data_IF_508066940370
#
_entry.id   IF_508066940370
#
_cell.length_a   1.000
_cell.length_b   1.000
_cell.length_c   1.000
_cell.angle_alpha   90.00
_cell.angle_beta   90.00
_cell.angle_gamma   90.00
#
_symmetry.space_group_name_H-M   'P 1'
#
loop_
_entity.id
_entity.type
_entity.pdbx_description
1 polymer ?
#
# COMPACT_ATOMS: atom_id res chain seq x y z
N UNK A 1 25.60 13.26 -21.47
CA UNK A 1 25.23 11.93 -20.87
C UNK A 1 25.74 11.93 -19.56
N UNK A 2 24.69 12.75 -18.29
CA UNK A 2 25.01 12.81 -16.97
C UNK A 2 25.83 11.54 -16.20
N UNK A 3 27.39 11.71 -15.85
CA UNK A 3 28.04 10.99 -14.96
C UNK A 3 27.71 9.64 -13.99
N UNK A 4 26.58 10.08 -13.61
CA UNK A 4 25.36 8.79 -12.78
C UNK A 4 24.33 8.78 -13.47
N UNK A 5 24.35 7.35 -14.41
CA UNK A 5 22.99 7.14 -14.92
C UNK A 5 21.60 6.89 -14.13
N UNK A 6 20.39 7.10 -14.77
CA UNK A 6 19.62 6.91 -13.52
C UNK A 6 19.13 5.82 -13.41
N UNK A 7 19.66 4.27 -13.82
CA UNK A 7 19.97 3.02 -12.94
C UNK A 7 20.36 3.16 -11.56
N UNK A 8 21.75 4.02 -11.85
CA UNK A 8 22.43 3.96 -10.72
C UNK A 8 21.88 4.57 -9.70
N UNK A 9 21.65 5.69 -9.97
CA UNK A 9 20.93 6.77 -8.93
C UNK A 9 19.50 6.17 -8.44
N UNK A 10 18.92 5.00 -8.95
CA UNK A 10 17.51 4.51 -9.10
C UNK A 10 17.93 2.88 -7.40
N UNK A 11 19.35 2.27 -7.95
CA UNK A 11 19.93 1.25 -7.28
C UNK A 11 20.29 1.59 -5.75
N UNK A 12 20.66 3.03 -6.11
CA UNK A 12 21.14 4.04 -4.37
C UNK A 12 20.06 4.04 -4.04
N UNK A 13 19.12 4.91 -3.82
CA UNK A 13 18.15 4.78 -3.36
C UNK A 13 17.06 4.04 -3.17
N UNK A 14 17.05 2.95 -3.61
CA UNK A 14 16.27 1.64 -2.91
C UNK A 14 17.16 1.21 -2.10
N UNK A 15 18.61 1.08 -2.25
CA UNK A 15 19.56 0.18 -0.87
C UNK A 15 19.45 1.67 0.25
N UNK A 16 18.69 2.85 -0.13
CA UNK A 16 19.26 3.83 0.97
C UNK A 16 17.34 3.43 1.68
N UNK A 17 16.92 3.07 1.27
CA UNK A 17 14.82 2.85 1.69
C UNK A 17 14.70 1.59 2.12
N UNK A 18 15.28 0.42 1.29
CA UNK A 18 14.89 -1.09 1.93
C UNK A 18 16.14 -1.93 1.89
N UNK A 19 15.91 -2.20 3.06
CA UNK A 19 16.77 -3.81 3.80
C UNK A 19 16.35 -5.03 2.40
N UNK A 20 16.68 -5.04 1.60
CA UNK A 20 17.22 -5.83 0.47
C UNK A 20 17.79 -7.31 0.51
N UNK A 21 18.27 -7.51 1.88
CA UNK A 21 19.21 -8.62 2.33
C UNK A 21 18.62 -10.11 1.82
N UNK A 22 17.31 -9.91 2.34
CA UNK A 22 16.42 -11.50 2.13
C UNK A 22 15.18 -10.93 0.96
N UNK A 23 15.72 -10.36 0.16
CA UNK A 23 15.08 -10.07 -1.57
C UNK A 23 13.61 -9.24 -1.37
N UNK A 24 13.98 -8.87 -2.36
CA UNK A 24 12.94 -7.36 -2.56
C UNK A 24 11.38 -7.51 -2.46
N UNK A 25 11.23 -8.69 -2.37
CA UNK A 25 9.50 -8.82 -1.86
C UNK A 25 9.42 -8.71 -0.71
N UNK A 26 10.56 -9.47 0.55
CA UNK A 26 10.44 -8.96 1.84
C UNK A 26 10.82 -7.85 2.22
N UNK A 27 11.64 -7.20 1.33
CA UNK A 27 11.57 -5.71 1.87
C UNK A 27 10.87 -4.77 1.19
N UNK A 28 9.64 -4.87 0.87
CA UNK A 28 8.96 -4.08 0.56
C UNK A 28 7.77 -4.30 1.71
N UNK A 29 7.57 -5.26 2.00
CA UNK A 29 6.40 -5.87 3.09
C UNK A 29 6.85 -5.10 4.72
N UNK A 30 7.92 -5.32 4.48
CA UNK A 30 8.80 -5.08 6.31
C UNK A 30 8.53 -3.74 5.90
N UNK A 31 9.07 -2.29 5.25
CA UNK A 31 9.36 -1.38 4.76
C UNK A 31 7.62 -1.00 5.16
N UNK A 32 6.82 -1.61 4.53
CA UNK A 32 5.15 -1.12 4.70
C UNK A 32 4.61 -1.10 6.10
N UNK A 33 5.44 -2.30 6.53
CA UNK A 33 4.92 -2.63 7.78
C UNK A 33 5.65 -1.10 8.83
N UNK A 34 6.67 -0.71 8.25
CA UNK A 34 7.34 0.36 9.76
C UNK A 34 6.39 1.91 9.45
N UNK A 35 5.70 1.71 7.90
CA UNK A 35 5.13 2.85 7.86
C UNK A 35 3.68 3.41 9.16
N UNK A 36 3.36 2.09 9.28
CA UNK A 36 2.49 1.88 10.02
C UNK A 36 2.40 1.51 11.58
N UNK A 37 3.41 1.10 11.72
CA UNK A 37 4.27 0.28 13.11
C UNK A 37 4.06 1.37 14.30
N UNK A 38 3.77 2.42 14.14
CA UNK A 38 4.43 3.69 14.92
C UNK A 38 3.06 4.03 15.52
N UNK A 39 1.42 3.67 14.83
CA UNK A 39 0.48 3.33 15.23
C UNK A 39 -0.03 2.26 16.02
N UNK A 40 0.92 1.13 16.40
CA UNK A 40 0.64 -0.18 16.61
C UNK A 40 1.15 0.16 18.59
N UNK A 41 -0.37 -0.40 19.35
CA UNK A 41 0.07 -0.17 20.53
C UNK A 41 -0.49 -1.85 21.18
N UNK A 42 0.18 -2.60 21.06
CA UNK A 42 0.44 -3.81 21.48
C UNK A 42 1.50 -4.92 21.94
N UNK A 43 1.68 -5.71 22.91
CA UNK A 43 2.47 -6.23 23.66
C UNK A 43 2.83 -7.52 22.40
N UNK A 44 3.89 -8.63 22.36
CA UNK A 44 4.08 -9.04 21.61
C UNK A 44 4.75 -9.40 20.19
N UNK A 45 4.71 -7.98 19.85
CA UNK A 45 4.60 -7.78 18.26
C UNK A 45 5.60 -8.40 17.25
N UNK A 46 6.95 -8.92 17.98
CA UNK A 46 7.78 -9.60 17.20
C UNK A 46 7.17 -11.01 16.53
N UNK A 47 6.40 -11.56 17.08
CA UNK A 47 6.36 -13.35 16.64
C UNK A 47 5.17 -13.07 15.92
N UNK A 48 4.38 -12.01 16.31
CA UNK A 48 3.15 -11.76 15.46
C UNK A 48 3.28 -11.56 14.37
N UNK A 49 3.77 -9.98 14.47
CA UNK A 49 4.85 -9.46 13.18
C UNK A 49 5.29 -10.33 12.33
N UNK A 50 6.67 -11.70 12.84
CA UNK A 50 6.97 -12.42 11.48
C UNK A 50 5.98 -13.47 11.10
N UNK A 51 5.04 -13.81 11.66
CA UNK A 51 4.03 -14.50 11.34
C UNK A 51 3.24 -14.13 10.19
N UNK A 52 2.88 -12.61 10.21
CA UNK A 52 1.83 -12.21 9.61
C UNK A 52 2.24 -11.56 8.35
N UNK A 53 3.81 -11.51 8.31
CA UNK A 53 4.61 -10.77 7.68
C UNK A 53 4.58 -12.08 6.59
N UNK A 54 5.34 -13.33 7.09
CA UNK A 54 5.30 -14.62 5.82
C UNK A 54 3.71 -14.83 5.31
N UNK A 55 2.49 -14.82 6.00
CA UNK A 55 1.48 -14.75 5.03
C UNK A 55 0.95 -14.13 4.19
N UNK A 56 1.60 -12.63 4.71
CA UNK A 56 1.22 -11.68 3.27
C UNK A 56 1.78 -11.64 2.54
N UNK A 57 3.08 -12.17 2.05
CA UNK A 57 4.18 -12.33 1.34
C UNK A 57 3.45 -13.69 0.77
N UNK A 58 3.12 -14.89 0.99
CA UNK A 58 2.14 -16.12 0.08
C UNK A 58 1.02 -15.12 -0.34
N UNK A 59 -0.12 -14.41 0.31
CA UNK A 59 -0.70 -14.06 -0.44
C UNK A 59 -1.01 -12.97 -1.38
N UNK A 60 -0.45 -12.21 -0.95
CA UNK A 60 0.35 -11.30 -2.23
C UNK A 60 1.10 -11.57 -3.35
N UNK A 61 1.85 -13.00 -3.47
CA UNK A 61 2.05 -13.16 -4.22
C UNK A 61 1.47 -14.31 -5.51
N UNK A 62 0.27 -14.61 -4.39
CA UNK A 62 -1.07 -15.08 -4.76
C UNK A 62 -1.80 -13.97 -5.92
N UNK A 63 -2.12 -13.21 -5.31
CA UNK A 63 -3.05 -12.43 -6.08
C UNK A 63 -2.29 -11.33 -6.94
N UNK A 64 -1.20 -11.08 -6.93
CA UNK A 64 -0.40 -10.50 -8.22
C UNK A 64 -0.01 -11.54 -9.33
N UNK A 65 -0.30 -13.26 -9.31
CA UNK A 65 -0.45 -13.95 -9.99
C UNK A 65 -1.58 -14.45 -10.67
N UNK A 66 -2.89 -13.79 -10.28
CA UNK A 66 -4.32 -14.07 -10.63
C UNK A 66 -4.61 -13.20 -11.95
N UNK A 67 -5.37 -13.71 -12.86
CA UNK A 67 -5.94 -12.82 -14.00
C UNK A 67 -6.72 -12.19 -14.26
N UNK A 68 -6.97 -10.97 -12.83
CA UNK A 68 -8.18 -10.30 -12.65
C UNK A 68 -8.41 -9.18 -14.10
N UNK A 69 -9.99 -9.29 -14.31
CA UNK A 69 -10.08 -8.84 -15.71
C UNK A 69 -10.89 -7.20 -15.08
N UNK A 70 -11.57 -7.40 -13.86
CA UNK A 70 -12.02 -5.66 -13.84
C UNK A 70 -11.69 -5.57 -12.18
N UNK A 71 -11.93 -4.32 -11.79
CA UNK A 71 -11.71 -3.37 -10.50
C UNK A 71 -12.14 -4.13 -9.60
N UNK A 72 -13.60 -4.72 -9.91
CA UNK A 72 -14.62 -5.47 -8.79
C UNK A 72 -14.03 -7.17 -8.19
N UNK A 73 -13.40 -7.54 -9.36
CA UNK A 73 -12.75 -8.84 -8.96
C UNK A 73 -11.22 -8.12 -8.09
N UNK A 74 -10.87 -7.57 -8.36
CA UNK A 74 -9.41 -7.22 -7.44
C UNK A 74 -10.12 -6.62 -6.36
N UNK A 75 -11.23 -5.75 -5.61
CA UNK A 75 -11.90 -5.16 -4.81
C UNK A 75 -12.84 -6.20 -3.58
N UNK A 76 -12.68 -7.74 -4.42
CA UNK A 76 -13.10 -8.93 -3.71
C UNK A 76 -11.66 -9.83 -3.33
N UNK A 77 -10.90 -9.45 -4.11
CA UNK A 77 -9.80 -10.13 -3.69
C UNK A 77 -9.22 -9.52 -2.62
N UNK A 78 -8.57 -7.97 -2.56
CA UNK A 78 -7.87 -7.49 -1.37
C UNK A 78 -9.16 -7.62 -0.39
N UNK A 79 -9.88 -7.30 -0.42
CA UNK A 79 -11.22 -7.58 1.03
C UNK A 79 -11.04 -8.52 1.73
N UNK A 80 -11.01 -10.04 0.82
CA UNK A 80 -10.37 -11.16 1.34
C UNK A 80 -9.45 -11.41 1.96
N UNK A 81 -8.29 -11.07 1.70
CA UNK A 81 -6.86 -10.56 2.14
C UNK A 81 -6.65 -9.90 3.30
N UNK A 82 -7.70 -8.76 3.67
CA UNK A 82 -7.76 -8.08 4.79
C UNK A 82 -8.56 -8.76 5.51
N UNK A 83 -9.59 -9.32 5.29
CA UNK A 83 -10.26 -10.22 6.39
C UNK A 83 -9.54 -11.07 7.13
N UNK A 84 -8.97 -11.76 5.68
CA UNK A 84 -7.71 -12.46 6.61
C UNK A 84 -6.90 -12.41 7.57
N UNK A 85 -6.15 -10.93 7.13
CA UNK A 85 -5.05 -10.47 7.86
C UNK A 85 -5.85 -9.86 9.46
N UNK A 86 -7.03 -9.14 9.12
CA UNK A 86 -7.82 -9.23 10.31
C UNK A 86 -7.34 -10.58 11.57
N UNK A 87 -8.07 -11.88 10.96
CA UNK A 87 -7.94 -12.53 11.85
C UNK A 87 -6.84 -12.83 12.11
N UNK A 88 -5.41 -12.97 11.63
CA UNK A 88 -4.26 -13.38 11.65
C UNK A 88 -3.97 -12.44 12.65
N UNK A 89 -4.42 -11.12 13.08
CA UNK A 89 -3.62 -10.16 13.98
C UNK A 89 -5.23 -8.81 13.73
N UNK A 90 -5.76 -9.57 14.78
CA UNK A 90 -7.19 -8.80 15.55
C UNK A 90 -6.60 -7.35 15.97
N UNK A 91 -5.44 -7.09 16.56
CA UNK A 91 -4.98 -5.72 16.72
C UNK A 91 -5.16 -4.69 15.62
N UNK A 92 -4.71 -5.24 14.35
CA UNK A 92 -4.69 -4.06 13.23
C UNK A 92 -5.68 -3.92 13.20
N UNK A 93 -6.11 -2.59 12.81
CA UNK A 93 -7.36 -1.86 12.08
C UNK A 93 -7.41 -2.23 11.01
N UNK A 94 -8.59 -1.64 10.27
CA UNK A 94 -8.22 -2.34 8.57
C UNK A 94 -7.32 -1.11 7.75
N UNK A 95 -7.53 0.07 8.39
CA UNK A 95 -6.64 1.16 8.04
C UNK A 95 -5.65 0.81 8.34
N UNK A 96 -4.77 0.23 9.00
CA UNK A 96 -3.28 -0.03 8.91
C UNK A 96 -3.19 -1.70 7.93
N UNK A 97 -4.26 -2.45 7.78
CA UNK A 97 -3.96 -3.93 7.23
C UNK A 97 -3.97 -2.83 5.75
N UNK A 98 -5.33 -2.22 5.05
CA UNK A 98 -5.02 -1.93 3.69
C UNK A 98 -3.24 -1.00 3.48
N UNK A 99 -2.59 -0.49 4.70
CA UNK A 99 -1.81 0.49 4.42
C UNK A 99 -0.72 -0.34 4.29
N UNK A 100 -0.52 -1.60 4.92
CA UNK A 100 0.59 -2.33 4.44
C UNK A 100 0.16 -3.28 3.24
N UNK A 101 -0.80 -3.77 2.93
CA UNK A 101 -1.28 -4.01 1.95
C UNK A 101 -0.94 -3.41 0.77
N UNK A 102 -1.45 -2.25 0.86
CA UNK A 102 -1.25 -1.32 -0.70
C UNK A 102 0.05 -0.86 -1.02
N UNK A 103 0.89 -0.42 0.43
CA UNK A 103 2.05 -0.43 0.24
C UNK A 103 3.00 -1.02 -0.11
N UNK A 104 2.98 -2.26 0.34
CA UNK A 104 3.54 -3.52 -0.24
C UNK A 104 3.37 -3.51 -1.97
N UNK A 105 2.69 -3.70 -2.15
CA UNK A 105 2.06 -3.80 -3.53
C UNK A 105 2.35 -2.25 -4.54
N UNK A 106 2.56 -1.13 -3.65
CA UNK A 106 3.53 0.16 -4.71
C UNK A 106 4.87 0.03 -4.74
N UNK A 107 5.52 -0.54 -3.43
CA UNK A 107 6.59 -1.28 -3.79
C UNK A 107 7.25 -2.01 -4.44
N UNK A 108 6.43 -2.89 -4.38
CA UNK A 108 7.16 -4.07 -5.45
C UNK A 108 7.07 -3.51 -6.81
N UNK A 109 5.76 -2.91 -7.45
CA UNK A 109 5.72 -2.10 -8.96
C UNK A 109 6.89 -0.89 -8.99
N UNK A 110 7.35 -0.45 -7.86
CA UNK A 110 8.46 -0.05 -7.77
C UNK A 110 9.53 -0.31 -8.24
N UNK A 111 9.78 -1.38 -7.62
CA UNK A 111 10.98 -2.50 -7.58
C UNK A 111 10.83 -3.02 -9.23
N UNK A 112 9.68 -2.79 -10.40
CA UNK A 112 9.65 -3.84 -11.50
C UNK A 112 9.51 -5.43 -11.58
N UNK A 113 9.04 -5.52 -12.82
CA UNK A 113 8.62 -6.76 -13.25
C UNK A 113 9.75 -7.72 -13.36
N UNK A 114 10.67 -7.10 -13.47
CA UNK A 114 12.26 -7.27 -13.28
C UNK A 114 12.96 -8.22 -12.36
N UNK A 115 12.35 -7.94 -10.88
CA UNK A 115 12.30 -8.09 -9.55
C UNK A 115 11.13 -8.45 -8.82
N UNK A 116 10.04 -8.75 -9.19
CA UNK A 116 8.90 -8.97 -8.77
C UNK A 116 7.96 -9.41 -9.89
N UNK A 117 7.98 -10.53 -10.43
CA UNK A 117 7.23 -11.81 -11.20
C UNK A 117 5.63 -11.18 -11.34
N UNK A 118 4.94 -11.16 -12.46
CA UNK A 118 3.89 -10.82 -12.54
C UNK A 118 3.20 -9.02 -12.11
N UNK A 119 4.17 -8.38 -11.44
CA UNK A 119 3.97 -7.26 -10.61
C UNK A 119 2.88 -6.19 -11.35
N UNK A 120 3.11 -6.11 -12.61
CA UNK A 120 2.32 -5.37 -13.70
C UNK A 120 1.02 -5.89 -14.02
N UNK A 121 0.72 -7.16 -14.12
CA UNK A 121 -0.67 -7.80 -14.69
C UNK A 121 -1.66 -6.97 -14.37
N UNK A 122 -1.99 -7.13 -12.57
CA UNK A 122 -2.90 -6.19 -12.00
C UNK A 122 -2.46 -5.33 -10.97
N UNK A 123 -1.69 -4.04 -11.83
CA UNK A 123 -1.02 -2.58 -11.09
C UNK A 123 -2.58 -1.77 -11.16
N UNK A 124 -3.21 -2.05 -12.61
CA UNK A 124 -4.00 -0.91 -12.93
C UNK A 124 -5.43 -0.97 -11.76
N UNK A 125 -5.09 -2.38 -11.43
CA UNK A 125 -6.02 -2.43 -10.20
C UNK A 125 -6.03 -2.23 -8.94
N UNK A 126 -4.99 -1.60 -8.61
CA UNK A 126 -4.54 -1.76 -7.19
C UNK A 126 -4.98 -0.63 -6.51
N UNK A 127 -5.46 -0.76 -4.97
CA UNK A 127 -5.50 0.15 -4.40
C UNK A 127 -4.74 1.26 -3.86
N UNK A 128 -5.04 2.52 -3.50
CA UNK A 128 -3.87 2.97 -2.70
C UNK A 128 -3.79 3.13 -1.77
N UNK A 129 -2.64 3.34 -1.25
CA UNK A 129 -2.20 3.15 0.58
C UNK A 129 -2.80 4.65 0.79
N UNK A 130 -4.27 4.29 1.50
CA UNK A 130 -4.85 5.61 2.53
C UNK A 130 -4.29 6.07 3.63
N UNK A 131 -3.62 6.99 3.40
CA UNK A 131 -2.79 7.72 4.61
C UNK A 131 -3.60 9.37 4.75
N UNK A 132 -2.68 9.90 5.98
CA UNK A 132 -2.78 11.63 6.09
C UNK A 132 -2.45 12.39 5.08
N UNK A 133 -2.06 12.19 4.18
CA UNK A 133 -1.47 12.57 3.20
C UNK A 133 -2.81 12.79 1.83
N UNK A 134 -2.92 11.21 1.38
CA UNK A 134 -4.14 10.75 0.87
C UNK A 134 -5.46 11.41 1.11
N UNK A 135 -5.74 11.23 2.69
CA UNK A 135 -7.02 12.10 2.85
C UNK A 135 -6.99 13.29 3.35
N UNK A 136 -5.88 14.22 2.95
CA UNK A 136 -5.68 15.58 2.78
C UNK A 136 -6.00 15.91 1.34
N UNK A 137 -5.28 14.72 0.53
CA UNK A 137 -4.95 15.74 -0.63
C UNK A 137 -6.30 15.45 -1.29
N UNK A 138 -7.47 14.51 -0.98
CA UNK A 138 -8.37 13.75 -2.00
C UNK A 138 -9.67 14.04 -1.21
N UNK A 139 -9.73 15.12 0.00
CA UNK A 139 -10.76 14.96 0.92
C UNK A 139 -10.38 16.11 1.69
N UNK A 140 -9.69 17.29 1.19
CA UNK A 140 -9.24 18.84 2.21
C UNK A 140 -10.05 19.12 3.14
N UNK A 141 -11.57 19.30 2.94
CA UNK A 141 -12.31 20.26 3.48
C UNK A 141 -13.06 19.45 4.58
N UNK A 142 -13.47 17.63 4.47
CA UNK A 142 -13.65 17.11 5.34
C UNK A 142 -12.78 16.99 6.36
N UNK A 143 -11.93 17.58 6.74
CA UNK A 143 -11.08 17.22 8.36
C UNK A 143 -11.78 18.18 9.38
N UNK A 144 -12.39 18.99 9.54
CA UNK A 144 -13.01 19.54 10.16
C UNK A 144 -14.26 18.93 10.35
N UNK A 145 -14.67 17.92 9.90
CA UNK A 145 -16.19 17.12 10.32
C UNK A 145 -15.54 16.38 11.84
N UNK A 146 -16.72 15.90 12.55
CA UNK A 146 -16.20 15.62 13.59
C UNK A 146 -16.24 13.92 13.42
N UNK A 147 -16.70 13.44 12.56
CA UNK A 147 -16.30 11.91 12.63
C UNK A 147 -15.01 11.71 11.31
N UNK A 148 -14.49 12.75 11.02
CA UNK A 148 -13.22 12.42 10.22
C UNK A 148 -12.31 11.56 11.38
N UNK A 149 -12.13 9.96 11.34
CA UNK A 149 -10.90 9.34 12.08
C UNK A 149 -10.28 9.31 11.18
N UNK A 150 -8.94 9.26 11.77
CA UNK A 150 -7.58 8.89 11.52
C UNK A 150 -7.79 7.61 11.05
N UNK A 151 -7.16 7.64 9.61
CA UNK A 151 -6.70 6.44 8.62
C UNK A 151 -6.48 5.25 10.23
N UNK A 152 -5.59 4.77 10.66
CA UNK A 152 -5.21 3.98 11.37
C UNK A 152 -6.58 3.51 12.23
N UNK A 153 -7.68 4.53 12.31
CA UNK A 153 -8.55 3.98 13.44
C UNK A 153 -9.61 3.15 12.31
N UNK A 154 -9.88 3.65 11.08
CA UNK A 154 -10.56 2.54 10.53
C UNK A 154 -10.81 1.29 10.87
N UNK A 155 -11.94 0.61 11.57
CA UNK A 155 -12.11 -0.59 11.94
C UNK A 155 -13.36 -1.11 10.61
N UNK A 156 -13.59 -0.73 10.03
CA UNK A 156 -15.07 -0.81 9.12
C UNK A 156 -13.84 -1.34 8.18
N UNK A 157 -14.04 -2.43 7.15
CA UNK A 157 -13.54 -2.33 5.77
C UNK A 157 -14.68 -1.34 4.97
N UNK A 158 -15.77 -1.31 4.55
CA UNK A 158 -16.44 -0.84 3.95
C UNK A 158 -16.51 0.51 4.22
N UNK A 159 -15.87 1.14 4.85
CA UNK A 159 -15.60 2.30 5.47
C UNK A 159 -13.99 2.83 4.36
N UNK A 160 -13.06 1.99 4.77
CA UNK A 160 -12.03 1.46 3.55
C UNK A 160 -12.27 1.76 2.11
N UNK A 161 -13.27 1.29 2.03
CA UNK A 161 -13.69 0.72 0.78
C UNK A 161 -14.32 1.95 -0.22
N UNK A 162 -14.79 2.67 0.77
CA UNK A 162 -15.65 3.90 0.28
C UNK A 162 -14.72 5.09 -0.21
N UNK A 163 -13.52 5.46 1.03
CA UNK A 163 -12.50 6.18 0.38
C UNK A 163 -11.47 5.62 -1.11
N UNK A 164 -11.17 3.92 -1.67
CA UNK A 164 -10.99 3.92 -2.37
C UNK A 164 -12.32 4.02 -3.92
N UNK A 165 -13.14 4.05 -3.53
CA UNK A 165 -14.18 4.46 -4.45
C UNK A 165 -14.21 5.63 -4.77
N UNK A 166 -14.26 6.87 -4.09
CA UNK A 166 -14.01 8.01 -3.92
C UNK A 166 -13.14 8.62 -5.02
N UNK A 167 -11.75 8.08 -4.10
CA UNK A 167 -11.18 8.38 -4.72
C UNK A 167 -10.54 8.31 -6.56
N UNK A 168 -11.40 7.24 -7.08
CA UNK A 168 -11.51 6.19 -8.32
C UNK A 168 -12.45 7.58 -8.80
N UNK A 169 -13.64 7.78 -8.25
CA UNK A 169 -14.32 8.87 -9.07
C UNK A 169 -13.69 10.11 -9.26
N UNK A 170 -13.09 10.56 -8.38
CA UNK A 170 -12.22 11.83 -8.64
C UNK A 170 -11.19 11.82 -9.60
N UNK A 171 -10.52 10.57 -10.06
CA UNK A 171 -9.30 10.37 -10.97
C UNK A 171 -10.32 9.25 -12.36
N UNK A 172 -11.38 9.17 -12.74
CA UNK A 172 -11.31 8.11 -13.69
C UNK A 172 -10.40 8.15 -15.08
N UNK A 173 -10.05 9.06 -15.31
CA UNK A 173 -8.87 8.70 -16.47
C UNK A 173 -7.57 8.06 -16.28
N UNK A 174 -7.35 8.03 -14.70
CA UNK A 174 -6.18 7.94 -14.63
C UNK A 174 -6.18 6.54 -13.96
N UNK A 175 -4.99 5.60 -13.98
CA UNK A 175 -5.20 4.66 -12.97
C UNK A 175 -4.71 4.36 -11.64
N UNK A 176 -5.61 4.26 -10.62
CA UNK A 176 -5.59 4.64 -9.15
C UNK A 176 -3.78 4.54 -8.66
N UNK A 177 -2.98 3.75 -8.76
CA UNK A 177 -1.73 3.77 -8.16
C UNK A 177 -0.66 4.85 -9.30
N UNK A 178 -0.87 5.04 -10.41
CA UNK A 178 -0.49 5.89 -10.80
C UNK A 178 -0.69 7.37 -10.64
N UNK A 179 -1.84 7.63 -10.66
CA UNK A 179 -2.23 9.37 -9.59
C UNK A 179 -1.62 9.23 -8.61
N UNK A 180 -1.67 7.87 -7.62
CA UNK A 180 -1.09 8.30 -6.65
C UNK A 180 0.50 8.35 -6.48
N UNK A 181 1.42 8.30 -7.33
CA UNK A 181 2.42 8.56 -7.49
C UNK A 181 3.07 9.88 -8.08
N UNK A 182 1.87 10.37 -8.73
CA UNK A 182 1.70 11.64 -8.87
C UNK A 182 1.64 12.89 -7.88
N UNK A 183 0.79 12.77 -7.26
CA UNK A 183 0.93 13.52 -6.02
C UNK A 183 1.56 12.82 -5.32
N UNK A 184 2.24 12.29 -5.14
CA UNK A 184 3.08 11.93 -3.61
C UNK A 184 4.69 12.78 -4.53
N UNK A 185 5.05 12.84 -5.60
CA UNK A 185 6.23 13.66 -6.70
C UNK A 185 5.82 14.47 -6.27
N UNK A 186 4.25 15.46 -6.35
CA UNK A 186 4.07 16.72 -6.80
C UNK A 186 4.02 17.60 -4.96
N UNK A 187 4.43 16.86 -4.37
CA UNK A 187 3.67 17.02 -3.04
C UNK A 187 4.77 18.48 -2.46
N UNK A 188 5.87 18.39 -3.43
CA UNK A 188 6.66 19.17 -2.92
C UNK A 188 6.71 20.66 -3.57
N UNK A 189 6.02 20.91 -4.68
CA UNK A 189 5.58 22.38 -5.31
C UNK A 189 4.65 23.20 -4.62
N UNK A 190 4.44 23.06 -3.24
CA UNK A 190 3.83 24.25 -2.32
C UNK A 190 4.70 24.10 -1.04
N UNK A 191 6.22 24.62 -1.12
CA UNK A 191 7.16 24.76 -0.18
C UNK A 191 7.04 26.95 -0.59
#
# INVERSE_FOLDING_TARGET
MGLISEKMKFDFLVRLKFDISEGYDKAGIKTAYNDFARTLRTDNLKEKKSKTEKFLLKELKELISLDIKKQEEFDEKHRELCEKLKKEWSELSYGQIQKWVNMSLKYWLLFGGDKIANIEKNAKYFHIPIDSIIKEIAFGEKRNQADYKSWSKIENYEEYSEYQKIFRKNNERVTPIVKEFELFNNRNNKQ
#
